data_IF_355068998181
#
_entry.id   IF_355068998181
#
_cell.length_a   1.000
_cell.length_b   1.000
_cell.length_c   1.000
_cell.angle_alpha   90.00
_cell.angle_beta   90.00
_cell.angle_gamma   90.00
#
_symmetry.space_group_name_H-M   'P 1'
#
loop_
_entity.id
_entity.type
_entity.pdbx_description
1 polymer ?
#
# COMPACT_ATOMS: atom_id res chain seq x y z
N UNK A 1 -22.86 2.02 5.30
CA UNK A 1 -22.59 1.35 3.44
C UNK A 1 -21.47 0.92 3.26
N UNK A 2 -21.52 -0.24 2.33
CA UNK A 2 -20.58 -1.21 2.43
C UNK A 2 -19.67 -0.61 0.87
N UNK A 3 -20.60 0.38 0.34
CA UNK A 3 -20.36 0.85 -1.06
C UNK A 3 -21.08 2.01 -1.65
N UNK A 4 -20.45 2.77 -2.64
CA UNK A 4 -21.60 3.90 -2.82
C UNK A 4 -21.45 3.61 -4.49
N UNK A 5 -22.91 4.23 -4.76
CA UNK A 5 -22.74 4.20 -6.66
C UNK A 5 -21.56 4.98 -7.04
N UNK A 6 -21.04 5.74 -6.46
CA UNK A 6 -19.99 6.00 -7.83
C UNK A 6 -18.60 4.90 -7.45
N UNK A 7 -18.49 4.14 -6.47
CA UNK A 7 -17.71 2.99 -6.67
C UNK A 7 -18.33 1.99 -7.76
N UNK A 8 -19.16 1.78 -7.58
CA UNK A 8 -19.89 0.83 -8.84
C UNK A 8 -19.73 1.14 -10.17
N UNK A 9 -19.73 2.62 -10.48
CA UNK A 9 -19.52 3.79 -11.48
C UNK A 9 -18.41 3.52 -11.96
N UNK A 10 -17.27 3.56 -10.78
CA UNK A 10 -15.51 3.18 -11.52
C UNK A 10 -15.09 2.15 -11.64
N UNK A 11 -15.91 1.14 -10.54
CA UNK A 11 -15.24 -0.38 -11.41
C UNK A 11 -15.90 -1.12 -12.57
N UNK A 12 -17.36 -0.42 -12.96
CA UNK A 12 -17.66 -0.28 -14.07
C UNK A 12 -17.02 0.49 -15.18
N UNK A 13 -16.81 1.57 -15.33
CA UNK A 13 -15.99 2.00 -16.44
C UNK A 13 -14.81 1.98 -16.45
N UNK A 14 -14.02 0.94 -15.16
CA UNK A 14 -12.38 0.82 -15.04
C UNK A 14 -12.67 -1.03 -16.26
N UNK A 15 -13.83 -1.48 -16.43
CA UNK A 15 -13.94 -2.61 -16.98
C UNK A 15 -13.54 -2.40 -18.95
N UNK A 16 -14.12 -1.69 -19.13
CA UNK A 16 -13.68 -1.63 -20.77
C UNK A 16 -12.21 -1.38 -21.23
N UNK A 17 -11.77 -1.93 -22.03
CA UNK A 17 -10.61 -2.31 -22.57
C UNK A 17 -10.52 -0.74 -22.89
N UNK A 18 -8.94 -0.20 -22.53
CA UNK A 18 -8.16 0.82 -23.02
C UNK A 18 -8.44 1.96 -21.56
N UNK A 19 -9.16 1.82 -20.58
CA UNK A 19 -9.41 2.65 -19.70
C UNK A 19 -8.79 1.71 -18.55
N UNK A 20 -7.74 3.13 -18.45
CA UNK A 20 -7.07 2.81 -16.77
C UNK A 20 -6.80 3.93 -16.23
N UNK A 21 -6.23 3.33 -14.56
CA UNK A 21 -6.31 4.38 -13.44
C UNK A 21 -6.29 5.65 -14.28
N UNK A 22 -5.34 6.07 -14.63
CA UNK A 22 -5.27 7.62 -15.55
C UNK A 22 -6.31 8.59 -15.78
N UNK A 23 -6.65 7.32 -16.99
CA UNK A 23 -8.32 7.68 -17.37
C UNK A 23 -9.41 8.38 -16.58
N UNK A 24 -9.56 7.19 -15.21
CA UNK A 24 -10.32 7.51 -14.33
C UNK A 24 -10.18 8.93 -13.39
N UNK A 25 -9.03 8.78 -13.21
CA UNK A 25 -8.44 9.91 -11.93
C UNK A 25 -8.39 11.21 -12.85
N UNK A 26 -8.28 11.44 -13.87
CA UNK A 26 -8.52 12.56 -14.59
C UNK A 26 -10.40 12.86 -15.43
N UNK A 27 -10.34 12.41 -15.60
CA UNK A 27 -12.07 11.72 -15.62
C UNK A 27 -13.28 12.17 -15.10
N UNK A 28 -12.99 11.24 -13.72
CA UNK A 28 -14.14 10.86 -12.64
C UNK A 28 -13.62 11.29 -11.31
N UNK A 29 -14.64 12.24 -11.01
CA UNK A 29 -14.48 13.05 -9.49
C UNK A 29 -15.42 12.48 -8.32
N UNK A 30 -16.53 11.37 -8.83
CA UNK A 30 -17.08 11.13 -8.13
C UNK A 30 -19.17 11.17 -8.17
N UNK A 31 -19.09 12.16 -8.95
CA UNK A 31 -20.11 13.04 -8.63
C UNK A 31 -20.58 12.68 -10.10
N UNK A 32 -20.27 12.22 -11.40
CA UNK A 32 -20.38 11.91 -12.96
C UNK A 32 -21.91 11.35 -12.81
N UNK A 33 -23.43 11.69 -14.06
CA UNK A 33 -24.11 11.01 -14.21
C UNK A 33 -23.98 9.85 -14.79
N UNK A 34 -24.19 8.58 -15.17
CA UNK A 34 -23.98 7.68 -16.02
C UNK A 34 -24.04 8.08 -17.36
N UNK A 35 -24.37 9.10 -18.13
CA UNK A 35 -24.95 9.99 -19.20
C UNK A 35 -23.71 10.50 -19.63
N UNK A 36 -23.00 11.32 -18.67
CA UNK A 36 -21.58 11.87 -18.40
C UNK A 36 -20.80 10.82 -18.86
N UNK A 37 -20.58 9.79 -17.94
CA UNK A 37 -19.61 8.76 -17.88
C UNK A 37 -19.36 7.65 -18.83
N UNK A 38 -20.87 7.56 -19.65
CA UNK A 38 -20.85 6.91 -21.17
C UNK A 38 -20.39 7.92 -22.44
N UNK A 39 -20.74 9.18 -22.27
CA UNK A 39 -20.10 10.18 -23.15
C UNK A 39 -18.64 10.04 -23.09
N UNK A 40 -18.09 10.21 -21.74
CA UNK A 40 -16.43 9.91 -21.72
C UNK A 40 -15.99 8.86 -22.56
N UNK A 41 -16.50 7.43 -21.88
CA UNK A 41 -16.08 6.38 -22.00
C UNK A 41 -16.34 6.25 -23.72
N UNK A 42 -17.40 6.56 -25.03
CA UNK A 42 -17.40 6.65 -25.93
C UNK A 42 -16.61 7.72 -26.85
N UNK A 43 -15.34 8.64 -26.39
CA UNK A 43 -14.60 9.70 -26.82
C UNK A 43 -13.25 8.87 -26.63
N UNK A 44 -13.09 7.63 -25.80
CA UNK A 44 -12.09 6.62 -25.58
C UNK A 44 -11.94 5.37 -25.55
N UNK A 45 -13.24 4.48 -25.85
CA UNK A 45 -12.76 3.34 -26.35
C UNK A 45 -12.73 3.31 -27.86
N UNK A 46 -12.18 2.26 -28.52
CA UNK A 46 -11.99 1.92 -30.10
C UNK A 46 -12.57 1.69 -30.37
N UNK A 47 -13.46 0.38 -29.10
CA UNK A 47 -14.32 -0.41 -29.77
C UNK A 47 -15.82 0.21 -30.41
N UNK A 48 -16.86 -0.69 -30.19
CA UNK A 48 -17.95 -0.17 -30.38
C UNK A 48 -18.35 0.69 -29.56
N UNK A 49 -19.32 1.38 -29.73
CA UNK A 49 -19.77 2.60 -28.90
C UNK A 49 -20.82 2.02 -27.81
N UNK A 50 -20.49 2.11 -26.15
CA UNK A 50 -21.72 1.64 -24.94
C UNK A 50 -22.76 2.72 -25.52
N UNK A 51 -23.74 2.04 -25.01
CA UNK A 51 -25.06 2.78 -24.40
C UNK A 51 -25.45 2.94 -22.83
N UNK A 52 -25.93 3.89 -22.61
CA UNK A 52 -26.41 3.87 -20.91
C UNK A 52 -27.38 2.64 -20.29
N UNK A 53 -28.04 1.72 -21.16
CA UNK A 53 -28.54 0.55 -21.05
C UNK A 53 -27.31 -0.41 -20.47
N UNK A 54 -26.30 -0.28 -21.68
CA UNK A 54 -25.49 -1.63 -21.43
C UNK A 54 -24.61 -0.85 -20.05
N UNK A 55 -24.10 -0.13 -19.68
CA UNK A 55 -23.50 0.12 -18.68
C UNK A 55 -24.17 -0.04 -17.64
N UNK A 56 -25.57 0.45 -17.64
CA UNK A 56 -26.58 -0.04 -15.98
C UNK A 56 -26.17 -1.42 -16.13
N UNK A 57 -26.46 -2.18 -17.11
CA UNK A 57 -26.56 -3.62 -17.27
C UNK A 57 -24.83 -4.16 -16.51
N UNK A 58 -24.45 -4.02 -16.81
CA UNK A 58 -22.68 -4.21 -16.54
C UNK A 58 -22.43 -3.63 -15.07
N UNK A 59 -22.83 -2.46 -14.97
CA UNK A 59 -22.57 -1.91 -13.34
C UNK A 59 -23.70 -3.19 -12.39
N UNK A 60 -25.00 -3.54 -12.67
CA UNK A 60 -25.77 -4.17 -11.83
C UNK A 60 -24.96 -5.53 -11.89
N UNK A 61 -24.25 -6.11 -12.89
CA UNK A 61 -23.49 -7.49 -13.00
C UNK A 61 -22.43 -7.29 -11.87
N UNK A 62 -21.63 -6.26 -11.88
CA UNK A 62 -20.35 -6.09 -10.84
C UNK A 62 -21.37 -6.03 -9.60
N UNK A 63 -22.37 -5.21 -9.21
CA UNK A 63 -22.88 -5.18 -8.26
C UNK A 63 -23.65 -6.25 -7.16
N UNK A 64 -23.98 -7.41 -8.29
CA UNK A 64 -24.25 -8.59 -7.62
C UNK A 64 -22.62 -9.45 -7.08
N UNK A 65 -21.84 -9.02 -7.88
CA UNK A 65 -20.61 -9.88 -7.46
C UNK A 65 -19.56 -9.45 -6.07
N UNK A 66 -20.33 -8.22 -6.05
CA UNK A 66 -19.49 -7.55 -4.73
C UNK A 66 -20.40 -7.75 -3.80
N UNK A 67 -21.81 -7.48 -4.32
CA UNK A 67 -22.67 -8.23 -2.43
C UNK A 67 -21.94 -10.12 -2.75
N UNK A 68 -22.35 -10.84 -2.86
CA UNK A 68 -21.41 -12.06 -2.74
C UNK A 68 -19.82 -11.55 -1.63
N UNK A 69 -19.04 -10.99 -2.46
CA UNK A 69 -17.90 -10.18 -1.76
C UNK A 69 -17.81 -10.34 -0.23
N UNK A 70 -19.28 -9.51 0.11
CA UNK A 70 -19.45 -8.60 1.75
C UNK A 70 -19.94 -9.79 1.96
N UNK A 71 -20.74 -10.85 1.89
CA UNK A 71 -20.74 -12.22 2.69
C UNK A 71 -19.66 -13.09 2.75
N UNK A 72 -18.98 -13.06 2.09
CA UNK A 72 -17.74 -14.28 2.22
C UNK A 72 -16.81 -13.55 2.79
N UNK A 73 -15.89 -12.35 2.73
CA UNK A 73 -14.87 -11.53 3.14
C UNK A 73 -14.27 -10.66 3.53
N UNK A 74 -15.48 -9.39 3.09
CA UNK A 74 -15.16 -8.04 2.31
C UNK A 74 -16.08 -7.02 3.19
N UNK A 75 -15.48 -6.42 4.34
CA UNK A 75 -16.47 -5.23 5.11
C UNK A 75 -16.72 -4.05 3.94
N UNK A 76 -16.35 -4.20 3.26
CA UNK A 76 -16.50 -2.77 2.24
C UNK A 76 -15.88 -2.68 0.71
N UNK A 77 -16.11 -1.88 0.32
CA UNK A 77 -15.54 -1.18 -1.46
C UNK A 77 -15.49 0.36 -1.45
N UNK A 78 -14.34 0.64 -1.93
CA UNK A 78 -14.41 2.14 -1.71
C UNK A 78 -13.35 2.70 -2.85
N UNK A 79 -14.41 3.83 -3.62
CA UNK A 79 -13.14 4.25 -4.84
C UNK A 79 -13.51 5.85 -4.84
N UNK A 80 -12.08 5.59 -5.64
CA UNK A 80 -11.99 7.13 -5.75
C UNK A 80 -13.24 8.29 -5.65
N UNK A 81 -12.96 9.61 -4.94
CA UNK A 81 -14.30 10.65 -4.80
C UNK A 81 -15.27 10.05 -3.88
N UNK A 82 -15.20 8.71 -2.95
CA UNK A 82 -15.85 8.42 -1.97
C UNK A 82 -15.42 9.34 -0.66
N UNK A 83 -16.11 9.63 0.33
CA UNK A 83 -16.15 10.17 1.76
C UNK A 83 -14.56 9.45 2.39
N UNK A 84 -14.86 8.50 2.15
CA UNK A 84 -13.61 7.15 3.30
C UNK A 84 -12.65 6.69 2.04
N UNK A 85 -12.32 7.14 0.70
CA UNK A 85 -11.54 6.40 -0.07
C UNK A 85 -10.22 7.27 0.44
N UNK A 86 -9.39 6.58 0.82
CA UNK A 86 -7.88 6.75 2.13
C UNK A 86 -6.96 7.59 0.51
N UNK A 87 -6.41 8.86 1.12
CA UNK A 87 -5.53 9.65 0.27
C UNK A 87 -4.27 9.76 0.39
N UNK A 88 -3.48 9.34 -0.53
CA UNK A 88 -2.24 9.17 -1.29
C UNK A 88 -1.46 10.11 -0.21
N UNK A 89 -0.67 9.73 0.09
CA UNK A 89 0.84 10.92 0.36
C UNK A 89 2.34 10.84 -0.93
N UNK A 90 2.47 12.11 -0.46
CA UNK A 90 3.44 12.22 -1.81
C UNK A 90 3.28 12.48 -3.14
N UNK A 91 3.80 13.02 -4.43
CA UNK A 91 3.52 12.81 -5.86
C UNK A 91 3.42 11.90 -6.79
N UNK A 92 2.44 10.82 -6.76
CA UNK A 92 1.83 9.94 -7.20
C UNK A 92 1.39 10.60 -8.80
N UNK A 93 2.15 9.79 -9.69
CA UNK A 93 1.45 9.63 -11.25
C UNK A 93 0.01 9.19 -10.81
N UNK A 94 -1.24 9.99 -11.62
CA UNK A 94 -2.31 9.62 -11.97
C UNK A 94 -2.17 8.05 -12.23
N UNK A 95 -1.94 7.45 -13.60
CA UNK A 95 -1.56 5.93 -13.50
C UNK A 95 -1.10 4.97 -12.28
N UNK A 96 -0.25 5.42 -11.59
CA UNK A 96 -0.11 4.37 -10.16
C UNK A 96 -0.94 4.99 -9.44
N UNK A 97 -1.65 5.77 -8.93
CA UNK A 97 -2.82 6.02 -7.84
C UNK A 97 -3.88 4.74 -7.92
N UNK A 98 -4.44 4.29 -6.46
CA UNK A 98 -5.08 3.50 -6.65
C UNK A 98 -6.73 4.22 -6.68
N UNK A 99 -7.52 3.21 -7.58
CA UNK A 99 -9.02 3.68 -7.81
C UNK A 99 -9.82 3.44 -7.17
N UNK A 100 -9.99 2.17 -6.39
CA UNK A 100 -10.65 1.63 -5.53
C UNK A 100 -9.92 0.68 -4.73
N UNK A 101 -10.65 0.25 -3.46
CA UNK A 101 -9.73 -0.65 -2.74
C UNK A 101 -11.43 -1.59 -2.29
N UNK A 102 -10.57 -2.60 -2.18
CA UNK A 102 -11.64 -3.83 -1.01
C UNK A 102 -10.81 -3.88 0.39
N UNK A 103 -11.86 -3.71 1.19
CA UNK A 103 -10.84 -3.83 2.52
C UNK A 103 -12.20 -4.59 3.34
N UNK A 104 -11.27 -4.90 4.58
CA UNK A 104 -11.83 -5.85 6.31
C UNK A 104 -10.60 -5.11 7.32
N UNK A 105 -11.93 -4.68 7.79
CA UNK A 105 -11.51 -3.92 9.20
C UNK A 105 -11.46 -2.67 9.01
N UNK A 106 -10.48 -1.55 9.96
CA UNK A 106 -10.52 -0.05 9.68
C UNK A 106 -10.19 0.85 8.69
N UNK A 107 -10.91 0.98 7.59
CA UNK A 107 -10.50 1.83 6.92
C UNK A 107 -9.76 3.32 7.08
N UNK A 108 -10.35 3.53 7.98
CA UNK A 108 -9.71 5.01 8.17
C UNK A 108 -8.56 4.60 9.21
N UNK A 109 -8.15 3.52 9.37
CA UNK A 109 -5.87 3.73 9.66
C UNK A 109 -5.78 3.91 8.28
N UNK A 110 -6.15 4.49 7.24
CA UNK A 110 -5.38 4.81 5.90
C UNK A 110 -5.64 6.55 6.11
N UNK A 111 -6.34 7.19 6.61
CA UNK A 111 -6.45 8.23 6.57
C UNK A 111 -5.11 8.80 6.81
N UNK A 112 -5.06 10.12 6.03
CA UNK A 112 -4.20 11.81 5.84
C UNK A 112 -3.60 12.34 7.59
N UNK A 113 -4.71 11.89 8.39
CA UNK A 113 -4.95 12.33 9.62
C UNK A 113 -4.36 11.49 10.70
N UNK A 114 -3.78 10.46 10.20
CA UNK A 114 -3.15 9.33 11.23
C UNK A 114 -1.49 8.95 10.40
N UNK A 115 -0.58 8.62 11.23
CA UNK A 115 0.97 8.37 10.81
C UNK A 115 0.99 7.39 11.09
N UNK A 116 1.23 7.24 9.42
CA UNK A 116 1.28 5.42 8.78
C UNK A 116 3.13 5.41 8.97
N UNK A 117 3.45 4.40 9.32
CA UNK A 117 5.00 3.95 8.96
C UNK A 117 5.28 2.78 8.14
N UNK A 118 5.67 2.70 7.13
CA UNK A 118 5.89 1.63 6.40
C UNK A 118 6.94 0.70 6.95
N UNK A 119 6.86 -0.18 7.20
CA UNK A 119 8.63 -1.44 7.83
C UNK A 119 8.48 -2.35 6.52
N UNK A 120 9.28 -2.47 6.19
CA UNK A 120 9.32 -3.85 4.65
C UNK A 120 11.43 -3.88 5.19
N UNK A 121 11.64 -5.20 4.31
CA UNK A 121 12.93 -5.89 4.37
C UNK A 121 12.60 -7.48 3.42
N UNK A 122 13.49 -8.29 4.31
CA UNK A 122 13.58 -9.77 3.75
C UNK A 122 12.80 -10.37 4.01
N UNK A 123 12.75 -11.72 3.50
CA UNK A 123 11.79 -12.95 3.59
C UNK A 123 12.42 -13.40 4.31
N UNK A 124 13.48 -13.37 4.68
CA UNK A 124 13.86 -14.34 6.00
C UNK A 124 15.62 -13.58 6.41
N UNK A 125 14.62 -12.66 7.51
CA UNK A 125 15.71 -12.25 8.00
C UNK A 125 16.84 -12.97 9.26
N UNK A 126 17.71 -12.91 9.96
CA UNK A 126 18.44 -13.68 10.31
C UNK A 126 18.09 -12.84 12.19
N UNK A 127 18.35 -13.23 12.76
CA UNK A 127 18.48 -13.61 14.44
C UNK A 127 17.96 -11.97 14.93
N UNK A 128 19.07 -11.66 14.90
CA UNK A 128 19.52 -10.33 15.09
C UNK A 128 19.16 -8.82 14.36
N UNK A 129 18.82 -9.22 12.95
CA UNK A 129 17.86 -8.02 12.35
C UNK A 129 16.12 -8.50 12.71
N UNK A 130 15.89 -9.20 13.19
CA UNK A 130 14.48 -9.38 13.53
C UNK A 130 14.25 -8.63 15.10
N UNK A 131 15.40 -9.03 15.79
CA UNK A 131 15.26 -8.12 16.92
C UNK A 131 15.40 -6.59 16.75
N UNK A 132 16.05 -5.95 16.45
CA UNK A 132 16.42 -4.69 15.84
C UNK A 132 14.96 -4.48 14.88
N UNK A 133 14.28 -4.90 14.06
CA UNK A 133 13.08 -4.56 13.69
C UNK A 133 12.05 -4.59 14.27
N UNK A 134 12.08 -5.47 15.62
CA UNK A 134 10.60 -5.03 16.28
C UNK A 134 11.16 -4.19 17.43
N UNK A 135 12.22 -4.00 17.83
CA UNK A 135 12.47 -2.82 18.72
C UNK A 135 11.71 -1.05 17.87
N UNK A 136 12.33 -1.13 16.75
CA UNK A 136 11.97 -0.25 15.70
C UNK A 136 10.54 -0.10 15.28
N UNK A 137 9.52 -1.17 15.28
CA UNK A 137 8.11 -1.16 15.52
C UNK A 137 7.79 -1.07 16.80
N UNK A 138 7.99 -1.08 17.47
CA UNK A 138 7.69 -1.10 19.10
C UNK A 138 7.76 0.94 19.10
N UNK A 139 8.69 0.72 18.93
CA UNK A 139 8.88 2.36 19.36
C UNK A 139 8.02 3.43 18.65
N UNK A 140 8.28 3.08 17.75
CA UNK A 140 6.85 4.21 16.29
C UNK A 140 5.26 4.14 17.06
N UNK A 141 5.39 2.60 17.43
CA UNK A 141 3.81 1.84 17.94
C UNK A 141 3.41 2.45 19.55
N UNK A 142 4.49 2.71 20.03
CA UNK A 142 4.43 3.58 21.27
C UNK A 142 4.17 4.96 21.44
N UNK A 143 4.41 5.25 20.36
CA UNK A 143 4.44 6.90 19.60
C UNK A 143 3.09 7.14 19.00
N UNK A 144 2.28 6.06 18.99
CA UNK A 144 1.36 6.43 18.58
C UNK A 144 1.08 6.11 16.60
N UNK A 145 2.00 5.53 15.98
CA UNK A 145 2.15 5.17 14.70
C UNK A 145 1.15 3.93 14.45
N UNK A 146 0.84 4.26 13.42
CA UNK A 146 0.23 2.72 12.62
C UNK A 146 1.04 2.04 11.59
N UNK A 147 1.50 0.79 11.64
CA UNK A 147 2.18 0.52 10.92
C UNK A 147 1.35 -0.16 9.87
N UNK A 148 2.37 0.06 8.64
CA UNK A 148 1.83 -0.56 7.45
C UNK A 148 2.81 -1.33 7.05
N UNK A 149 2.49 -2.51 5.91
CA UNK A 149 3.19 -3.56 5.35
C UNK A 149 2.29 -4.57 4.38
N UNK A 150 3.40 -5.73 4.14
CA UNK A 150 2.78 -6.34 2.69
C UNK A 150 2.12 -7.69 2.88
N UNK A 151 2.20 -8.19 4.44
CA UNK A 151 2.17 -9.55 5.35
C UNK A 151 2.97 -10.26 4.44
N UNK A 152 4.52 -10.38 3.70
CA UNK A 152 5.26 -11.36 3.26
C UNK A 152 5.75 -11.68 4.23
N UNK A 153 6.80 -12.80 4.12
CA UNK A 153 6.91 -13.52 5.20
C UNK A 153 8.50 -12.69 5.24
N UNK A 154 8.97 -12.48 6.31
CA UNK A 154 10.15 -12.53 7.29
C UNK A 154 9.80 -11.17 7.86
N UNK A 155 10.56 -9.34 7.43
CA UNK A 155 10.25 -7.96 8.32
C UNK A 155 8.97 -8.18 7.56
N UNK A 156 8.00 -8.15 7.02
CA UNK A 156 6.31 -7.98 6.53
C UNK A 156 5.83 -8.65 8.20
N UNK A 157 5.84 -9.49 8.01
CA UNK A 157 5.04 -10.21 9.16
C UNK A 157 6.08 -10.02 10.47
N UNK A 158 6.85 -9.81 11.03
CA UNK A 158 7.47 -9.84 11.89
C UNK A 158 7.23 -8.16 12.36
N UNK A 159 6.90 -6.96 11.88
CA UNK A 159 6.44 -5.54 11.87
C UNK A 159 5.07 -5.67 12.46
N UNK A 160 4.21 -6.63 11.05
CA UNK A 160 2.33 -6.86 12.00
C UNK A 160 2.47 -7.38 13.26
N UNK A 161 3.25 -8.59 13.17
CA UNK A 161 3.07 -9.34 14.78
C UNK A 161 3.75 -8.07 16.33
N UNK A 162 4.66 -7.61 15.39
CA UNK A 162 5.54 -6.65 16.43
C UNK A 162 4.70 -5.54 16.58
N UNK A 163 3.76 -5.16 16.07
CA UNK A 163 2.92 -3.95 15.75
C UNK A 163 1.28 -4.37 17.31
N UNK A 164 1.13 -5.47 16.38
CA UNK A 164 -0.24 -6.30 17.37
C UNK A 164 0.52 -6.76 18.97
N UNK A 165 1.29 -6.88 19.00
CA UNK A 165 2.08 -7.17 20.27
C UNK A 165 2.73 -6.00 21.37
N UNK A 166 2.23 -5.13 20.36
CA UNK A 166 2.88 -3.74 20.90
C UNK A 166 1.56 -2.76 21.61
N UNK A 167 0.12 -3.54 21.22
CA UNK A 167 -0.97 -3.41 21.27
C UNK A 167 -1.38 -1.81 20.43
N UNK A 168 -0.71 -2.26 19.40
CA UNK A 168 -0.90 -0.96 17.74
C UNK A 168 -1.92 -1.35 16.82
N UNK A 169 -1.90 -0.58 16.06
CA UNK A 169 -2.54 -0.98 15.05
C UNK A 169 -1.86 -1.27 13.46
N UNK A 170 -2.01 -2.00 12.54
CA UNK A 170 -1.29 -2.40 12.03
C UNK A 170 -2.17 -2.68 10.30
N UNK A 171 -1.67 -2.07 9.28
CA UNK A 171 -2.37 -2.51 7.93
C UNK A 171 -1.61 -3.18 6.65
N UNK A 172 -2.16 -4.19 6.38
CA UNK A 172 -1.51 -5.46 5.41
C UNK A 172 -2.47 -4.89 4.41
N UNK A 173 -1.36 -4.54 3.54
CA UNK A 173 -1.40 -4.35 1.74
C UNK A 173 -1.32 -5.54 0.92
N UNK A 174 -2.29 -6.70 0.61
CA UNK A 174 -2.23 -7.50 0.11
C UNK A 174 -2.19 -7.50 -1.60
N UNK A 175 -1.65 -8.21 -2.24
CA UNK A 175 -1.43 -9.10 -3.60
C UNK A 175 -2.50 -9.57 -3.96
N UNK A 176 -3.72 -9.93 -3.37
CA UNK A 176 -4.22 -10.75 -3.69
C UNK A 176 -6.03 -10.47 -3.21
N UNK A 177 -6.95 -11.18 -3.69
CA UNK A 177 -8.45 -11.13 -3.09
C UNK A 177 -8.50 -11.46 -1.82
N UNK A 178 -9.07 -10.79 -0.89
CA UNK A 178 -9.53 -10.89 0.72
C UNK A 178 -9.71 -12.62 1.29
N UNK A 179 -10.75 -12.99 0.20
CA UNK A 179 -10.92 -14.61 0.30
C UNK A 179 -10.20 -15.45 -0.11
N UNK A 180 -8.95 -15.03 -1.10
CA UNK A 180 -7.73 -15.99 -0.85
C UNK A 180 -5.98 -15.31 -0.13
N UNK A 181 -5.98 -15.30 0.66
CA UNK A 181 -4.59 -14.16 1.35
C UNK A 181 -3.66 -15.09 1.10
N UNK A 182 -2.27 -13.98 0.36
CA UNK A 182 -1.59 -14.29 0.18
C UNK A 182 -0.03 -13.87 0.34
N UNK A 183 0.65 -14.23 1.42
CA UNK A 183 1.04 -15.85 1.27
C UNK A 183 0.08 -16.61 2.22
N UNK A 184 -0.41 -17.87 1.79
CA UNK A 184 -1.54 -18.44 2.99
C UNK A 184 -0.98 -18.97 4.51
N UNK A 185 0.50 -18.87 4.46
CA UNK A 185 0.74 -19.21 5.51
C UNK A 185 0.72 -18.10 6.48
N UNK A 186 0.52 -17.03 5.97
CA UNK A 186 0.36 -15.68 6.84
C UNK A 186 -0.93 -15.32 7.37
N UNK A 187 -1.86 -15.94 6.90
CA UNK A 187 -3.68 -16.30 6.75
C UNK A 187 -4.01 -16.03 8.52
N UNK A 188 -3.33 -16.47 9.26
CA UNK A 188 -3.58 -16.61 10.96
C UNK A 188 -3.27 -15.26 11.04
N UNK A 189 -2.03 -14.54 10.78
CA UNK A 189 -1.80 -13.52 11.28
C UNK A 189 -2.82 -12.43 10.36
N UNK A 190 -3.23 -12.63 9.07
CA UNK A 190 -4.20 -11.61 8.45
C UNK A 190 -5.31 -11.56 9.14
N UNK A 191 -6.22 -12.56 10.05
CA UNK A 191 -7.12 -12.50 10.72
C UNK A 191 -6.87 -11.99 12.28
N UNK A 192 -5.54 -12.46 12.77
CA UNK A 192 -5.62 -11.25 13.83
C UNK A 192 -5.31 -10.05 14.11
N UNK A 193 -4.65 -9.88 12.97
CA UNK A 193 -4.72 -7.68 12.31
C UNK A 193 -6.35 -7.58 12.40
N UNK A 194 -7.29 -8.01 12.15
CA UNK A 194 -8.69 -7.79 11.74
C UNK A 194 -9.52 -7.69 13.14
N UNK A 195 -8.84 -8.88 14.04
CA UNK A 195 -9.69 -9.14 14.96
C UNK A 195 -9.05 -7.82 16.41
N UNK A 196 -7.56 -7.60 15.92
CA UNK A 196 -7.38 -6.44 16.98
C UNK A 196 -7.82 -4.94 16.48
N UNK A 197 -8.66 -5.16 15.56
CA UNK A 197 -8.88 -3.41 14.85
C UNK A 197 -7.72 -2.87 13.91
N UNK A 198 -7.51 -4.06 13.17
CA UNK A 198 -6.19 -3.45 12.47
C UNK A 198 -6.99 -3.00 10.90
N UNK A 199 -5.97 -3.40 9.84
CA UNK A 199 -7.05 -3.51 8.60
C UNK A 199 -5.91 -4.24 7.23
N UNK A 200 -7.07 -4.79 6.84
CA UNK A 200 -6.56 -5.66 5.77
C UNK A 200 -7.08 -5.03 3.64
N UNK A 201 -6.46 -4.58 3.54
CA UNK A 201 -6.62 -3.90 1.95
C UNK A 201 -5.72 -4.40 0.75
N UNK A 202 -7.13 -4.81 -0.47
CA UNK A 202 -5.94 -4.89 -1.88
C UNK A 202 -6.85 -3.59 -3.27
N UNK A 203 -6.27 -4.08 -3.69
CA UNK A 203 -7.05 -3.64 -5.09
C UNK A 203 -7.64 -4.13 -6.22
N UNK A 204 -6.98 -6.14 -5.59
CA UNK A 204 -7.83 -6.96 -6.22
C UNK A 204 -9.23 -7.76 -5.46
N UNK A 205 -10.04 -7.48 -6.36
CA UNK A 205 -11.27 -8.71 -6.07
C UNK A 205 -11.55 -10.02 -6.63
N UNK A 206 -10.51 -10.34 -7.05
CA UNK A 206 -10.43 -12.06 -8.32
C UNK A 206 -9.08 -12.26 -8.04
N UNK A 207 -9.25 -13.87 -7.74
CA UNK A 207 -8.08 -14.51 -8.13
C UNK A 207 -7.25 -14.67 -9.06
N UNK A 208 -6.12 -14.30 -9.05
CA UNK A 208 -4.68 -14.72 -9.97
C UNK A 208 -4.92 -15.81 -10.80
N UNK A 209 -4.94 -16.23 -12.13
CA UNK A 209 -4.63 -16.75 -12.97
C UNK A 209 -3.45 -17.86 -12.76
N UNK A 210 -2.40 -17.46 -12.13
CA UNK A 210 -1.41 -18.06 -13.05
C UNK A 210 -0.07 -17.27 -11.31
N UNK A 211 0.94 -18.18 -11.70
CA UNK A 211 2.00 -17.50 -10.49
C UNK A 211 2.52 -16.56 -10.99
N UNK A 212 2.82 -16.25 -12.44
CA UNK A 212 3.37 -14.78 -13.30
C UNK A 212 2.74 -14.02 -12.94
N UNK A 213 0.60 -14.19 -12.72
CA UNK A 213 0.23 -13.28 -12.74
C UNK A 213 0.35 -12.42 -11.28
N UNK A 214 0.96 -13.54 -9.94
CA UNK A 214 1.01 -13.02 -8.57
C UNK A 214 1.75 -12.11 -8.12
N UNK A 215 2.72 -12.66 -9.16
CA UNK A 215 4.41 -12.24 -9.09
C UNK A 215 4.23 -10.77 -9.41
N UNK A 216 3.51 -10.54 -10.75
CA UNK A 216 3.40 -8.84 -11.09
C UNK A 216 2.53 -8.06 -9.77
N UNK A 217 1.35 -8.90 -9.58
CA UNK A 217 0.24 -7.89 -8.01
C UNK A 217 1.45 -7.52 -6.80
N UNK A 218 2.18 -8.80 -6.81
CA UNK A 218 3.20 -8.57 -5.52
C UNK A 218 3.97 -7.20 -5.61
N UNK A 219 4.41 -7.13 -7.08
CA UNK A 219 5.15 -5.75 -7.39
C UNK A 219 4.37 -4.32 -7.84
N UNK A 220 3.28 -4.69 -8.37
CA UNK A 220 2.32 -3.55 -8.47
C UNK A 220 1.82 -3.26 -6.77
N UNK A 221 1.68 -4.11 -5.54
CA UNK A 221 1.42 -3.62 -4.54
C UNK A 221 1.86 -2.87 -3.71
N UNK A 222 3.50 -3.36 -4.10
CA UNK A 222 4.52 -2.31 -3.56
C UNK A 222 4.22 -0.62 -3.62
N UNK A 223 3.80 -0.21 -4.43
CA UNK A 223 3.84 1.19 -4.33
C UNK A 223 2.81 1.42 -3.57
N UNK A 224 1.67 0.70 -3.44
CA UNK A 224 0.64 1.27 -2.09
C UNK A 224 1.39 1.28 -0.74
N UNK A 225 2.42 0.07 -0.76
CA UNK A 225 3.02 0.57 0.66
C UNK A 225 3.71 2.11 0.71
N UNK A 226 4.30 2.48 -0.33
CA UNK A 226 4.92 3.60 -0.26
C UNK A 226 3.69 4.66 -0.24
N UNK A 227 3.06 4.82 -1.16
CA UNK A 227 2.07 5.98 -0.73
C UNK A 227 0.81 6.21 -0.09
N UNK A 228 0.83 4.90 0.56
CA UNK A 228 -0.04 4.87 1.64
C UNK A 228 0.37 5.21 3.40
N UNK A 229 1.87 5.57 3.23
CA UNK A 229 3.01 5.82 4.69
C UNK A 229 3.58 7.42 4.53
N UNK A 230 3.83 7.64 5.82
CA UNK A 230 4.48 9.15 5.92
C UNK A 230 5.78 8.60 5.94
N UNK A 231 5.96 8.09 6.27
CA UNK A 231 7.94 7.15 6.15
C UNK A 231 8.12 5.84 5.50
N UNK A 232 9.10 5.52 4.86
CA UNK A 232 9.48 4.15 4.70
C UNK A 232 10.26 3.80 5.28
N UNK A 233 10.25 2.55 6.00
CA UNK A 233 11.87 2.13 6.52
C UNK A 233 11.86 0.88 5.60
N UNK A 234 13.47 0.58 5.77
CA UNK A 234 14.12 -0.69 5.01
C UNK A 234 14.92 -1.09 6.53
N UNK A 235 14.06 -2.23 6.84
CA UNK A 235 14.85 -3.09 8.32
C UNK A 235 15.97 -3.63 7.57
N UNK A 236 16.12 -4.61 6.32
CA UNK A 236 17.31 -5.33 5.88
C UNK A 236 17.03 -5.72 4.55
N UNK A 237 17.89 -5.80 3.44
CA UNK A 237 18.08 -5.78 2.00
C UNK A 237 18.95 -5.69 1.14
N UNK A 238 19.19 -7.41 -0.21
CA UNK A 238 20.06 -7.12 -0.50
C UNK A 238 20.06 -6.16 -1.71
N UNK A 239 20.97 -5.36 -2.42
CA UNK A 239 20.76 -4.93 -3.48
C UNK A 239 20.79 -5.62 -4.63
N UNK A 240 20.79 -5.13 -5.61
CA UNK A 240 20.50 -5.38 -6.96
C UNK A 240 21.58 -6.72 -7.33
N UNK A 241 22.91 -6.31 -7.48
CA UNK A 241 23.99 -7.49 -7.82
C UNK A 241 24.43 -7.55 -6.40
N UNK A 242 24.10 -7.81 -5.12
CA UNK A 242 24.61 -8.72 -4.07
C UNK A 242 25.17 -10.02 -4.31
N UNK A 243 24.25 -10.65 -5.07
CA UNK A 243 24.83 -12.20 -5.27
C UNK A 243 26.12 -12.35 -6.39
N UNK A 244 26.35 -10.88 -7.00
CA UNK A 244 27.55 -11.06 -7.66
C UNK A 244 28.67 -10.44 -6.92
N UNK A 245 28.57 -9.98 -6.34
CA UNK A 245 29.18 -9.25 -4.62
C UNK A 245 30.08 -10.16 -3.82
N UNK A 246 29.16 -11.26 -3.90
CA UNK A 246 29.23 -12.14 -2.49
C UNK A 246 29.49 -13.55 -3.13
N UNK A 247 30.39 -14.14 -2.96
CA UNK A 247 31.23 -15.74 -3.55
C UNK A 247 30.12 -16.68 -3.02
N UNK A 248 29.56 -16.48 -1.78
CA UNK A 248 28.52 -17.65 -0.94
C UNK A 248 26.87 -17.23 -2.03
N UNK A 249 26.90 -15.90 -2.34
CA UNK A 249 25.38 -16.15 -3.00
C UNK A 249 25.46 -15.85 -3.99
N UNK A 250 26.70 -16.49 -4.56
CA UNK A 250 26.68 -16.43 -6.54
C UNK A 250 25.71 -17.31 -6.90
N UNK A 251 25.16 -17.27 -7.93
CA UNK A 251 24.23 -17.30 -8.41
C UNK A 251 22.40 -17.74 -7.87
N UNK A 252 22.61 -16.96 -6.88
CA UNK A 252 20.83 -17.57 -5.75
C UNK A 252 20.45 -16.16 -6.31
N UNK A 253 18.78 -16.78 -5.91
CA UNK A 253 18.10 -15.65 -6.37
C UNK A 253 17.20 -14.85 -5.54
N UNK A 254 18.15 -13.39 -4.98
CA UNK A 254 17.93 -13.04 -3.75
C UNK A 254 16.44 -12.12 -4.28
N UNK A 255 15.93 -12.07 -2.73
CA UNK A 255 14.39 -11.29 -2.56
C UNK A 255 14.87 -9.43 -3.39
N UNK A 256 13.94 -9.01 -3.86
CA UNK A 256 13.91 -7.90 -4.60
C UNK A 256 12.31 -6.73 -4.37
N UNK A 257 11.85 -7.58 -2.89
CA UNK A 257 10.19 -6.32 -3.44
C UNK A 257 10.35 -5.33 -2.02
N UNK A 258 11.40 -5.12 -1.27
CA UNK A 258 11.59 -4.06 -0.78
C UNK A 258 12.20 -2.55 -1.30
N UNK A 259 13.40 -3.61 -2.46
CA UNK A 259 13.98 -2.47 -3.97
C UNK A 259 12.87 -2.02 -4.43
N UNK A 260 11.64 -2.51 -4.65
CA UNK A 260 10.97 -1.41 -5.65
C UNK A 260 9.82 -1.02 -4.71
N UNK A 261 9.36 -1.12 -3.31
CA UNK A 261 9.24 -0.11 -2.81
C UNK A 261 9.68 1.24 -2.30
N UNK A 262 10.98 0.69 -1.90
CA UNK A 262 12.13 2.04 -1.43
C UNK A 262 12.07 2.82 -3.39
N UNK A 263 11.76 2.22 -4.61
CA UNK A 263 12.18 2.67 -5.51
C UNK A 263 10.89 3.66 -5.34
N UNK A 264 9.70 3.46 -5.12
CA UNK A 264 8.07 3.87 -5.30
C UNK A 264 8.54 5.20 -4.46
N UNK A 265 8.85 4.73 -3.30
CA UNK A 265 9.11 5.98 -2.12
C UNK A 265 9.91 7.32 -2.50
N UNK A 266 10.77 6.75 -3.26
CA UNK A 266 11.83 7.70 -4.23
C UNK A 266 10.69 8.60 -4.67
N UNK A 267 10.36 7.48 -5.93
CA UNK A 267 9.96 8.54 -7.11
C UNK A 267 8.26 9.56 -6.38
N UNK A 268 7.73 9.11 -5.09
CA UNK A 268 6.73 9.87 -5.05
C UNK A 268 6.93 10.91 -3.99
N UNK A 269 8.46 10.77 -3.50
CA UNK A 269 9.09 11.83 -2.72
C UNK A 269 8.76 11.23 -1.04
N UNK A 270 8.24 10.03 -0.84
CA UNK A 270 8.16 9.95 0.14
C UNK A 270 9.44 9.94 1.32
N UNK A 271 9.17 10.52 2.80
CA UNK A 271 10.49 10.36 3.25
C UNK A 271 10.62 8.59 3.31
N UNK A 272 12.59 8.54 3.48
CA UNK A 272 12.87 7.55 3.71
C UNK A 272 13.61 6.71 4.84
N UNK A 273 13.78 6.06 5.53
CA UNK A 273 14.68 5.60 6.79
C UNK A 273 15.41 4.09 6.39
N UNK A 274 16.81 4.07 6.85
CA UNK A 274 16.83 2.79 6.69
C UNK A 274 17.98 2.16 8.24
N UNK A 275 17.70 0.87 8.90
CA UNK A 275 17.85 0.55 9.91
C UNK A 275 19.75 0.44 9.33
N UNK A 276 20.30 0.77 10.18
CA UNK A 276 21.90 0.33 9.92
C UNK A 276 22.68 0.55 11.20
N UNK A 277 24.03 0.03 11.24
CA UNK A 277 24.54 -0.10 12.41
C UNK A 277 26.05 -0.06 11.69
N UNK A 278 26.52 0.64 11.11
CA UNK A 278 27.94 1.03 10.67
C UNK A 278 28.89 -0.49 11.06
N UNK A 279 29.25 -0.57 12.61
CA UNK A 279 30.08 -1.46 13.17
C UNK A 279 29.54 -3.09 13.35
N UNK A 280 28.04 -3.09 13.05
CA UNK A 280 27.37 -4.49 12.99
C UNK A 280 27.33 -5.41 11.50
N UNK A 281 27.05 -4.15 10.55
CA UNK A 281 26.35 -4.83 9.14
C UNK A 281 27.14 -4.30 7.70
N UNK A 282 28.38 -3.54 8.20
CA UNK A 282 29.45 -3.49 7.32
C UNK A 282 29.60 -4.35 6.15
N UNK A 283 30.08 -5.64 6.87
CA UNK A 283 30.42 -6.95 6.14
C UNK A 283 28.89 -7.77 5.78
N UNK A 284 27.83 -7.56 6.19
CA UNK A 284 26.77 -8.03 6.08
C UNK A 284 25.95 -8.21 4.59
N UNK A 285 26.03 -9.13 3.80
CA UNK A 285 25.36 -9.02 2.13
C UNK A 285 23.88 -8.85 2.42
N UNK A 286 23.16 -8.99 3.72
CA UNK A 286 21.60 -8.54 3.95
C UNK A 286 21.90 -7.19 3.94
N UNK A 287 22.11 -5.83 4.24
CA UNK A 287 22.33 -4.45 3.97
C UNK A 287 23.07 -4.12 3.27
N UNK A 288 23.20 -4.85 2.13
CA UNK A 288 23.93 -4.22 0.99
C UNK A 288 23.19 -3.01 -0.12
N UNK A 289 21.85 -3.46 0.23
CA UNK A 289 20.89 -2.09 0.01
C UNK A 289 20.83 -0.83 0.70
N UNK A 290 20.96 -1.34 1.86
CA UNK A 290 20.91 -0.05 3.19
C UNK A 290 22.02 0.80 2.83
N UNK A 291 22.90 0.06 2.74
CA UNK A 291 24.75 0.63 2.92
C UNK A 291 24.73 1.84 1.37
N UNK A 292 23.67 1.08 -0.15
CA UNK A 292 23.90 1.89 -1.41
C UNK A 292 22.89 2.75 -0.71
N UNK A 293 21.99 2.86 -0.14
CA UNK A 293 21.19 4.21 -0.25
C UNK A 293 21.50 5.06 1.08
N UNK A 294 22.57 4.82 1.43
CA UNK A 294 23.40 5.58 2.66
C UNK A 294 24.40 6.53 1.88
N UNK A 295 24.79 5.64 1.14
CA UNK A 295 26.21 6.23 -0.07
C UNK A 295 25.41 7.13 -1.32
N UNK A 296 24.11 6.70 -1.85
CA UNK A 296 23.79 7.45 -2.45
C UNK A 296 22.94 8.86 -2.18
N UNK A 297 22.24 8.35 -1.40
CA UNK A 297 21.38 9.87 -0.45
C UNK A 297 21.23 10.62 0.58
N UNK A 298 21.74 11.62 0.39
CA UNK A 298 22.09 12.50 1.61
C UNK A 298 21.10 13.08 2.71
N UNK A 299 20.00 12.63 2.46
CA UNK A 299 18.77 12.46 3.30
C UNK A 299 18.17 11.25 3.93
N UNK A 300 18.74 10.21 3.89
CA UNK A 300 18.07 9.12 4.38
C UNK A 300 18.08 9.30 5.88
N UNK A 301 17.19 8.76 6.90
CA UNK A 301 17.89 9.09 8.06
C UNK A 301 18.09 7.32 8.11
N UNK A 302 19.27 7.32 9.45
CA UNK A 302 19.78 6.20 9.29
C UNK A 302 18.91 5.87 10.66
N UNK A 303 18.55 4.54 10.95
CA UNK A 303 18.11 4.85 12.33
C UNK A 303 18.85 2.78 12.89
N UNK A 304 19.84 3.49 14.15
CA UNK A 304 20.43 2.64 15.07
C UNK A 304 19.44 2.39 16.63
N UNK A 305 20.04 1.26 17.40
CA UNK A 305 19.67 0.76 18.67
C UNK A 305 19.68 2.07 19.02
N UNK A 306 21.06 3.15 19.40
CA UNK A 306 21.05 4.11 20.36
C UNK A 306 20.06 5.03 19.86
N UNK A 307 19.85 5.58 18.74
CA UNK A 307 19.10 7.03 17.97
C UNK A 307 17.95 6.61 17.95
N UNK A 308 17.24 5.46 18.16
CA UNK A 308 15.77 5.21 17.90
C UNK A 308 15.14 5.94 18.08
N UNK A 309 14.83 6.61 19.34
CA UNK A 309 14.07 7.17 20.36
C UNK A 309 14.25 8.38 19.26
N UNK A 310 15.11 8.89 19.27
CA UNK A 310 15.36 10.50 18.99
C UNK A 310 14.90 10.84 16.97
N UNK A 311 14.97 9.40 16.37
CA UNK A 311 15.19 9.93 14.98
C UNK A 311 13.04 8.94 14.84
N UNK A 312 12.98 8.33 15.45
CA UNK A 312 10.96 7.83 15.86
C UNK A 312 10.32 9.58 15.94
N UNK A 313 10.99 9.93 17.19
CA UNK A 313 10.26 11.84 17.38
C UNK A 313 10.27 12.41 16.16
N UNK A 314 11.75 12.47 15.85
CA UNK A 314 12.03 13.39 14.45
C UNK A 314 10.89 13.17 13.34
N UNK A 315 10.57 11.96 12.93
CA UNK A 315 10.13 11.35 11.76
C UNK A 315 8.33 11.68 12.03
N UNK A 316 8.17 11.30 13.14
CA UNK A 316 6.54 11.48 13.87
C UNK A 316 6.34 13.17 13.56
N UNK A 317 7.22 13.64 14.00
CA UNK A 317 7.04 15.51 14.09
C UNK A 317 7.17 15.66 12.79
N UNK A 318 7.24 15.56 11.25
CA UNK A 318 7.34 15.46 10.29
C UNK A 318 5.84 15.62 10.17
N UNK A 319 5.45 17.07 10.04
CA UNK A 319 3.72 17.35 9.69
C UNK A 319 3.90 16.94 8.16
N UNK A 320 2.73 15.76 7.17
CA UNK A 320 3.11 15.90 6.18
C UNK A 320 2.74 17.13 5.47
N UNK A 321 3.64 17.79 4.36
CA UNK A 321 3.48 18.89 3.75
C UNK A 321 2.30 18.41 2.49
N UNK A 322 1.01 18.50 3.36
CA UNK A 322 -0.15 18.47 2.32
C UNK A 322 -0.40 19.76 1.21
N UNK A 323 0.26 20.00 0.30
CA UNK A 323 -0.77 20.60 -1.37
C UNK A 323 -2.29 20.22 -1.17
N UNK A 324 -2.99 21.04 -0.31
CA UNK A 324 -4.26 21.26 -0.28
C UNK A 324 -4.55 22.04 -1.68
N UNK A 325 -4.92 21.00 -2.86
CA UNK A 325 -5.77 21.53 -4.24
C UNK A 325 -6.90 20.87 -3.96
N UNK A 326 -8.06 21.30 -3.24
CA UNK A 326 -9.44 21.78 -3.53
C UNK A 326 -9.80 22.77 -2.35
N UNK A 327 -10.27 23.78 -2.55
CA UNK A 327 -10.89 24.53 -2.07
C UNK A 327 -12.54 23.95 -2.01
N UNK A 328 -13.09 23.46 -1.57
CA UNK A 328 -14.61 23.14 -1.37
C UNK A 328 -15.01 24.49 -0.54
N UNK A 329 -15.61 25.61 -1.36
CA UNK A 329 -17.23 26.59 -0.93
C UNK A 329 -18.07 25.90 -0.30
N UNK A 330 -18.76 25.02 1.17
CA UNK A 330 -19.49 25.53 1.40
C UNK A 330 -20.24 26.35 1.39
N UNK A 331 -21.32 25.98 0.31
CA UNK A 331 -22.45 27.06 0.37
C UNK A 331 -23.30 26.76 1.32
N UNK A 332 -23.54 28.03 1.82
CA UNK A 332 -24.49 28.45 2.71
C UNK A 332 -25.95 27.85 2.14
N UNK A 333 -26.61 26.86 3.04
CA UNK A 333 -27.98 26.62 2.80
C UNK A 333 -28.61 27.21 4.03
N UNK A 334 -28.72 28.50 3.97
CA UNK A 334 -30.01 29.11 4.68
C UNK A 334 -30.26 30.65 4.38
N UNK A 335 -30.87 30.74 3.43
CA UNK A 335 -31.93 31.82 3.28
C UNK A 335 -33.19 31.10 2.39
#
# INVERSE_FOLDING_TARGET
MKYTDNALNILTAKSYKGIGNAWIVKNLKGNESIETIVSLLNKTIKDEPTSEDEFERLKRNFESKLIEKFEECCDGFVALGDPYFPQHRGNVKESERPIFLYYKGKIDLLSIENVNITVIGLLNPVGDIEERERKIVEQFVKNGATIVSGLAFGCDSISHQQALDSSGYTVAILPSPLNNIMPARNKGLAFQIVEEGGLLVTEYGTDFKSSMELSSRYKERDRLQALFCDTIILAASYAQNSADLHPNLLGQKLDSGARLAMGYARDYNIPRAVMYDEYLDESNPMFDLNRKLIKEEKEITIITQDNICEKTKKILNKKPTVKTTATFQQGNLFE
#
